data_IF_585126774305
#
_entry.id   IF_585126774305
#
_cell.length_a   1.000
_cell.length_b   1.000
_cell.length_c   1.000
_cell.angle_alpha   90.00
_cell.angle_beta   90.00
_cell.angle_gamma   90.00
#
_symmetry.space_group_name_H-M   'P 1'
#
loop_
_entity.id
_entity.type
_entity.pdbx_description
1 polymer ?
#
# COMPACT_ATOMS: atom_id res chain seq x y z
N UNK A 1 -8.18 15.05 -13.61
CA UNK A 1 -7.60 14.28 -12.37
C UNK A 1 -6.29 13.27 -12.79
N UNK A 2 -5.28 14.00 -12.16
CA UNK A 2 -3.98 12.96 -12.36
C UNK A 2 -3.95 11.39 -11.13
N UNK A 3 -4.00 10.61 -11.48
CA UNK A 3 -3.59 9.18 -10.94
C UNK A 3 -2.32 9.23 -10.84
N UNK A 4 -2.24 8.71 -9.49
CA UNK A 4 -0.85 8.32 -9.33
C UNK A 4 -1.06 6.56 -8.41
N UNK A 5 -0.04 5.77 -8.91
CA UNK A 5 0.14 4.54 -8.33
C UNK A 5 1.42 4.40 -7.66
N UNK A 6 1.69 3.32 -6.36
CA UNK A 6 2.84 2.77 -5.78
C UNK A 6 2.60 1.73 -5.54
N UNK A 7 3.78 0.73 -5.28
CA UNK A 7 3.33 -0.57 -4.93
C UNK A 7 4.11 -1.14 -4.02
N UNK A 8 4.21 -2.07 -2.65
CA UNK A 8 4.39 -2.64 -2.01
C UNK A 8 4.07 -3.70 -0.83
N UNK A 9 4.72 -4.02 0.15
CA UNK A 9 4.16 -5.13 0.76
C UNK A 9 3.43 -4.35 1.72
N UNK A 10 3.74 -3.12 2.48
CA UNK A 10 2.79 -2.35 3.62
C UNK A 10 2.20 -3.45 4.93
N UNK A 11 3.63 -4.32 5.25
CA UNK A 11 2.88 -4.95 6.50
C UNK A 11 3.09 -4.43 7.82
N UNK A 12 4.34 -4.79 8.41
CA UNK A 12 3.93 -3.65 9.76
C UNK A 12 4.08 -2.09 9.79
N UNK A 13 2.92 -1.76 9.34
CA UNK A 13 2.87 -0.21 8.83
C UNK A 13 3.58 0.46 10.24
N UNK A 14 4.33 1.82 9.51
CA UNK A 14 5.45 2.95 10.18
C UNK A 14 5.61 3.84 9.57
N UNK A 15 6.13 4.77 10.44
CA UNK A 15 5.92 6.63 10.03
C UNK A 15 6.17 6.48 8.59
N UNK A 16 7.37 5.75 7.91
CA UNK A 16 7.90 5.80 6.17
C UNK A 16 7.05 5.37 5.33
N UNK A 17 5.88 4.39 6.00
CA UNK A 17 5.29 3.98 4.78
C UNK A 17 3.98 5.36 4.95
N UNK A 18 3.67 5.80 5.96
CA UNK A 18 2.98 7.41 5.86
C UNK A 18 3.31 8.30 5.06
N UNK A 19 4.90 8.51 5.68
CA UNK A 19 5.54 9.43 4.84
C UNK A 19 5.55 9.61 2.93
N UNK A 20 5.70 8.10 2.87
CA UNK A 20 5.80 7.91 1.01
C UNK A 20 4.51 7.71 0.73
N UNK A 21 3.28 7.43 1.39
CA UNK A 21 2.07 7.37 0.85
C UNK A 21 1.49 8.90 1.00
N UNK A 22 2.01 9.99 2.15
CA UNK A 22 1.59 11.18 1.99
C UNK A 22 2.18 12.13 0.81
N UNK A 23 3.39 11.79 0.35
CA UNK A 23 4.22 12.40 -0.51
C UNK A 23 3.69 11.78 -1.83
N UNK A 24 3.24 10.83 -2.03
CA UNK A 24 2.68 10.05 -3.48
C UNK A 24 1.66 10.86 -3.44
N UNK A 25 0.63 11.16 -2.54
CA UNK A 25 -0.85 11.65 -2.50
C UNK A 25 -0.44 13.28 -2.99
N UNK A 26 0.30 13.83 -2.86
CA UNK A 26 0.70 15.51 -3.40
C UNK A 26 1.16 15.55 -4.45
N UNK A 27 1.62 14.55 -5.32
CA UNK A 27 2.06 13.97 -6.58
C UNK A 27 0.82 14.25 -7.85
N UNK A 28 -0.63 13.88 -7.68
CA UNK A 28 -1.76 14.25 -8.30
C UNK A 28 -3.21 14.14 -7.19
N UNK A 29 -4.43 14.24 -7.81
CA UNK A 29 -5.53 14.09 -7.31
C UNK A 29 -6.28 12.83 -7.02
N UNK A 30 -5.49 11.73 -7.03
CA UNK A 30 -5.88 10.06 -6.75
C UNK A 30 -4.79 9.08 -6.40
N UNK A 31 -4.62 8.29 -5.32
CA UNK A 31 -3.29 7.83 -4.91
C UNK A 31 -4.13 6.07 -5.20
N UNK A 32 -3.28 5.20 -5.94
CA UNK A 32 -3.87 3.81 -5.86
C UNK A 32 -2.78 3.32 -4.84
N UNK A 33 -3.11 2.10 -4.32
CA UNK A 33 -1.48 1.29 -4.04
C UNK A 33 -2.19 -0.44 -4.46
N UNK A 34 -0.90 -0.74 -5.42
CA UNK A 34 -0.59 -2.06 -5.45
C UNK A 34 -0.19 -2.81 -4.46
N UNK A 35 -1.05 -3.36 -3.57
CA UNK A 35 -0.56 -4.10 -2.58
C UNK A 35 0.12 -5.78 -2.84
N UNK A 36 1.38 -5.92 -2.25
CA UNK A 36 1.35 -7.16 -2.85
C UNK A 36 0.70 -8.50 -2.14
N UNK A 37 0.08 -9.31 -2.61
CA UNK A 37 -0.42 -10.88 -2.32
C UNK A 37 0.44 -11.44 -1.59
N UNK A 38 -0.11 -12.84 -0.35
CA UNK A 38 0.42 -13.35 0.22
C UNK A 38 1.28 -14.34 -1.00
N UNK A 39 0.39 -14.67 -1.63
CA UNK A 39 1.29 -15.32 -3.00
C UNK A 39 2.92 -14.47 -3.53
N UNK A 40 2.52 -13.78 -3.70
CA UNK A 40 3.48 -12.88 -4.37
C UNK A 40 4.78 -12.79 -3.99
N UNK A 41 4.60 -12.45 -2.37
CA UNK A 41 5.72 -12.22 -1.29
C UNK A 41 6.52 -13.59 -1.28
N UNK A 42 5.59 -14.27 -1.18
CA UNK A 42 6.25 -15.88 -0.77
C UNK A 42 7.74 -15.91 -1.95
N UNK A 43 6.65 -15.54 -3.36
CA UNK A 43 7.88 -15.84 -4.73
C UNK A 43 9.44 -14.81 -4.38
N UNK A 44 8.95 -13.90 -3.48
CA UNK A 44 10.61 -13.03 -2.99
C UNK A 44 10.85 -13.46 -1.57
N UNK A 45 10.65 -14.63 -1.20
CA UNK A 45 11.27 -15.07 -0.43
C UNK A 45 10.93 -13.99 1.35
N UNK A 46 9.83 -13.33 1.18
CA UNK A 46 9.02 -12.74 2.05
C UNK A 46 8.22 -13.34 2.61
N UNK A 47 7.76 -13.26 4.27
CA UNK A 47 6.60 -13.72 4.28
C UNK A 47 6.13 -12.56 5.55
N UNK A 48 5.05 -11.89 4.72
CA UNK A 48 3.94 -10.93 5.77
C UNK A 48 3.63 -11.20 7.15
N UNK A 49 3.76 -10.44 8.19
CA UNK A 49 3.15 -11.15 9.84
C UNK A 49 1.83 -10.71 9.62
N UNK A 50 1.16 -9.85 8.72
CA UNK A 50 -0.39 -9.58 7.97
C UNK A 50 -0.46 -10.18 6.94
N UNK A 51 -1.46 -10.72 6.76
CA UNK A 51 -2.07 -11.31 5.85
C UNK A 51 -2.61 -10.46 4.64
N UNK A 52 -2.46 -10.83 3.80
CA UNK A 52 -3.51 -9.82 2.22
C UNK A 52 -4.51 -8.86 2.80
N UNK A 53 -5.09 -9.33 3.52
CA UNK A 53 -6.91 -8.75 3.49
C UNK A 53 -6.44 -7.76 4.74
N UNK A 54 -5.89 -7.91 5.64
CA UNK A 54 -5.44 -7.02 6.82
C UNK A 54 -4.41 -5.85 6.54
N UNK A 55 -3.56 -6.03 5.98
CA UNK A 55 -2.80 -5.05 5.25
C UNK A 55 -3.63 -4.69 3.90
N UNK A 56 -4.21 -5.03 3.52
CA UNK A 56 -5.32 -3.72 2.45
C UNK A 56 -6.31 -3.20 3.15
N UNK A 57 -6.99 -3.55 4.25
CA UNK A 57 -7.99 -2.83 5.33
C UNK A 57 -7.18 -1.82 5.74
N UNK A 58 -5.87 -2.19 6.19
CA UNK A 58 -4.84 -1.05 6.91
C UNK A 58 -4.57 0.04 6.46
N UNK A 59 -4.62 0.04 4.69
CA UNK A 59 -4.06 0.87 3.72
C UNK A 59 -5.79 1.85 3.08
N UNK A 60 -6.42 0.80 3.27
CA UNK A 60 -7.67 1.55 3.04
C UNK A 60 -8.75 2.65 3.84
N UNK A 61 -8.07 2.23 5.50
CA UNK A 61 -8.05 3.50 6.35
C UNK A 61 -6.98 4.48 6.46
N UNK A 62 -6.24 4.65 5.37
CA UNK A 62 -5.10 5.73 5.25
C UNK A 62 -5.48 6.60 4.51
N UNK A 63 -5.88 7.97 4.94
CA UNK A 63 -6.45 9.08 4.75
C UNK A 63 -5.83 9.81 2.85
N UNK A 64 -4.71 9.07 3.04
CA UNK A 64 -4.19 9.35 1.68
C UNK A 64 -4.30 8.23 0.62
N UNK A 65 -4.57 7.54 0.78
CA UNK A 65 -5.04 6.40 0.10
C UNK A 65 -6.37 6.10 -0.61
N UNK A 66 -7.04 6.28 -2.06
CA UNK A 66 -8.27 6.12 -2.81
C UNK A 66 -8.81 4.96 -3.07
N UNK A 67 -7.71 4.18 -3.34
CA UNK A 67 -7.92 2.79 -3.78
C UNK A 67 -7.12 1.78 -3.49
N UNK A 68 -7.01 0.60 -3.25
CA UNK A 68 -6.00 -0.63 -3.22
C UNK A 68 -6.52 -1.52 -4.17
N UNK A 69 -5.19 -1.74 -4.87
CA UNK A 69 -5.81 -3.40 -5.65
C UNK A 69 -4.27 -4.39 -4.94
N UNK A 70 -5.18 -5.64 -5.60
CA UNK A 70 -3.85 -6.81 -5.45
C UNK A 70 -2.31 -6.51 -6.42
#
# INVERSE_FOLDING_TARGET
>A
MKRVITYGTYDLLHYGHIELLRRAREMGDYLVVALSSDEFNRIKNKKSYYNFEQRKMMLESIRYVDLVIP
#
